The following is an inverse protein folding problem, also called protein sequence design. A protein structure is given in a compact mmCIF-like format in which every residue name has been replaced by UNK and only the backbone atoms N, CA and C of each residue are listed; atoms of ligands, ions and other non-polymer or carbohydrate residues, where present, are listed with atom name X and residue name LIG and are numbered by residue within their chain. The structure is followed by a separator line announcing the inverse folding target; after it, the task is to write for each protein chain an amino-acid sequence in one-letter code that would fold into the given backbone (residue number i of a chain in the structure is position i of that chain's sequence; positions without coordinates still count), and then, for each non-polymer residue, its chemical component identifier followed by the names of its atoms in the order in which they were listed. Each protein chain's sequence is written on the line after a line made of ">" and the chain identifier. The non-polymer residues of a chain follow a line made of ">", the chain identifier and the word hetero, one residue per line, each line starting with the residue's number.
data_IF_735264611326
#
_entry.id   IF_735264611326
#
_cell.length_a   1.000
_cell.length_b   1.000
_cell.length_c   1.000
_cell.angle_alpha   90.00
_cell.angle_beta   90.00
_cell.angle_gamma   90.00
#
_symmetry.space_group_name_H-M   'P 1'
#
loop_
_entity.id
_entity.type
_entity.pdbx_description
1 polymer ?
#
# COMPACT_ATOMS: atom_id res chain seq x y z
N UNK A 1 17.44 -11.06 16.65
CA UNK A 1 17.32 -11.56 14.88
C UNK A 1 15.66 -11.75 14.87
N UNK A 2 14.89 -12.89 15.44
CA UNK A 2 13.39 -13.41 14.96
C UNK A 2 12.86 -12.28 15.15
N UNK A 3 12.65 -11.51 16.85
CA UNK A 3 11.80 -10.26 17.23
C UNK A 3 12.23 -9.20 16.41
N UNK A 4 13.00 -8.62 15.49
CA UNK A 4 13.40 -7.53 14.32
C UNK A 4 12.30 -8.08 12.85
N UNK A 5 12.28 -9.44 12.63
CA UNK A 5 11.77 -9.92 11.39
C UNK A 5 10.57 -10.14 11.53
N UNK A 6 9.69 -10.58 13.02
CA UNK A 6 8.29 -11.00 13.70
C UNK A 6 7.70 -9.08 13.18
N UNK A 7 8.81 -7.89 14.00
CA UNK A 7 8.10 -6.85 14.19
C UNK A 7 7.91 -6.52 12.39
N UNK A 8 8.60 -6.75 11.49
CA UNK A 8 8.67 -6.29 9.98
C UNK A 8 7.69 -7.10 9.95
N UNK A 9 6.99 -8.43 9.59
CA UNK A 9 6.16 -8.94 9.20
C UNK A 9 4.84 -8.71 9.70
N UNK A 10 4.41 -8.04 11.30
CA UNK A 10 3.73 -7.60 11.49
C UNK A 10 2.83 -5.99 10.61
N UNK A 11 3.89 -5.56 10.23
CA UNK A 11 3.79 -3.92 9.41
C UNK A 11 3.52 -4.58 8.10
N UNK A 12 4.28 -5.46 7.72
CA UNK A 12 3.82 -5.84 6.13
C UNK A 12 2.29 -6.63 6.49
N UNK A 13 1.54 -7.29 7.55
CA UNK A 13 -0.07 -7.97 7.45
C UNK A 13 -0.50 -6.57 7.40
N UNK A 14 -0.64 -5.61 8.03
CA UNK A 14 -1.22 -4.09 7.95
C UNK A 14 -1.57 -3.75 6.69
N UNK A 15 0.10 -3.62 6.25
CA UNK A 15 -0.18 -3.47 5.06
C UNK A 15 -1.23 -3.93 3.84
N UNK A 16 -1.05 -5.32 4.08
CA UNK A 16 -2.06 -6.46 3.43
C UNK A 16 -3.36 -5.85 3.67
N UNK A 17 -3.60 -5.98 5.31
CA UNK A 17 -4.85 -5.57 5.60
C UNK A 17 -5.42 -4.46 5.36
N UNK A 18 -4.58 -3.18 4.78
CA UNK A 18 -5.09 -2.05 3.86
C UNK A 18 -5.48 -2.06 2.66
N UNK A 19 -4.78 -3.05 1.79
CA UNK A 19 -4.72 -3.40 0.42
C UNK A 19 -6.02 -3.97 0.48
N UNK A 20 -6.46 -5.39 1.17
CA UNK A 20 -7.38 -6.03 0.97
C UNK A 20 -8.87 -5.11 1.27
N UNK A 21 -8.61 -4.26 2.32
CA UNK A 21 -10.04 -3.02 2.88
C UNK A 21 -10.07 -2.50 1.42
N UNK A 22 -9.07 -2.29 0.76
CA UNK A 22 -9.20 -0.97 -0.62
C UNK A 22 -9.91 -2.40 -2.13
N UNK A 23 -9.55 -3.71 -2.11
CA UNK A 23 -10.56 -4.76 -2.94
C UNK A 23 -11.62 -4.53 -2.27
N UNK A 24 -12.45 -4.46 -1.21
CA UNK A 24 -13.71 -4.73 -0.96
C UNK A 24 -15.10 -3.43 -0.70
N UNK A 25 -14.10 -2.41 -1.17
CA UNK A 25 -14.75 -1.29 -1.27
C UNK A 25 -15.96 -1.30 -2.58
N UNK A 26 -16.78 -0.55 -2.26
CA UNK A 26 -18.47 -0.41 -2.99
C UNK A 26 -18.48 0.99 -4.15
N UNK A 27 -17.56 1.47 -4.30
CA UNK A 27 -17.39 2.66 -4.61
C UNK A 27 -18.34 3.31 -4.07
N UNK A 28 -19.16 3.90 -2.93
CA UNK A 28 -20.22 4.69 -2.48
C UNK A 28 -19.49 5.78 -1.92
N UNK A 29 -20.73 6.92 -2.06
CA UNK A 29 -20.26 7.88 -0.75
C UNK A 29 -19.76 7.51 0.22
N UNK A 30 -18.38 8.16 0.59
CA UNK A 30 -17.68 8.27 1.73
C UNK A 30 -16.55 7.21 1.40
N UNK A 31 -16.52 6.57 0.69
CA UNK A 31 -15.46 5.80 0.32
C UNK A 31 -14.27 5.75 -0.01
N UNK A 32 -14.03 7.14 -0.95
CA UNK A 32 -13.38 8.12 -1.46
C UNK A 32 -12.20 8.35 -0.06
N UNK A 33 -13.05 9.04 0.76
CA UNK A 33 -12.21 8.99 2.07
C UNK A 33 -11.32 8.34 2.75
N UNK A 34 -12.20 6.81 3.18
CA UNK A 34 -11.87 5.19 3.36
C UNK A 34 -10.28 5.31 2.45
N UNK A 35 -10.76 5.33 1.49
CA UNK A 35 -9.34 5.28 0.05
C UNK A 35 -8.36 6.17 0.80
N UNK A 36 -8.30 7.43 1.23
CA UNK A 36 -7.15 8.06 1.42
C UNK A 36 -6.59 7.98 2.89
N UNK A 37 -7.40 7.49 3.76
CA UNK A 37 -6.95 6.95 5.18
C UNK A 37 -6.10 5.72 5.01
N UNK A 38 -6.88 4.70 4.08
CA UNK A 38 -5.48 3.78 4.23
C UNK A 38 -4.19 3.90 3.47
N UNK A 39 -4.36 4.68 2.31
CA UNK A 39 -3.24 4.89 1.41
C UNK A 39 -2.42 5.76 2.31
N UNK A 40 -2.81 6.58 2.93
CA UNK A 40 -1.86 7.40 3.86
C UNK A 40 -1.03 6.08 5.13
N UNK A 41 -1.83 5.18 5.54
CA UNK A 41 -1.40 4.51 6.30
C UNK A 41 -0.26 3.22 5.44
N UNK A 42 -0.71 3.06 4.34
CA UNK A 42 0.09 2.30 3.44
C UNK A 42 1.37 2.83 3.37
N UNK A 43 1.50 4.17 3.58
CA UNK A 43 2.18 4.59 2.47
C UNK A 43 3.58 5.19 3.56
N UNK A 44 2.68 5.10 5.21
CA UNK A 44 3.79 5.41 6.20
C UNK A 44 4.22 4.10 6.61
N UNK A 45 3.62 3.23 6.22
CA UNK A 45 4.53 1.49 6.67
C UNK A 45 5.17 1.55 6.00
N UNK A 46 4.97 1.44 4.27
CA UNK A 46 6.30 1.50 3.34
C UNK A 46 7.62 2.28 3.60
N UNK A 47 7.70 3.62 4.81
CA UNK A 47 9.11 3.93 4.79
C UNK A 47 9.21 3.37 6.14
N UNK A 48 8.45 2.74 7.09
CA UNK A 48 8.75 2.57 8.07
C UNK A 48 9.91 0.89 7.82
N UNK A 49 9.37 0.03 6.97
CA UNK A 49 9.29 -1.29 6.30
C UNK A 49 10.52 -0.77 5.38
N UNK A 50 10.81 -0.14 4.72
CA UNK A 50 12.04 0.71 4.09
C UNK A 50 13.41 1.06 4.83
N UNK A 51 12.93 1.67 5.94
CA UNK A 51 14.16 2.15 7.01
C UNK A 51 14.91 0.90 8.07
N UNK A 52 13.45 0.35 8.14
CA UNK A 52 14.24 -1.15 8.88
C UNK A 52 14.78 -2.25 8.36
N UNK A 53 14.66 -2.33 6.70
CA UNK A 53 15.33 -2.64 6.20
C UNK A 53 16.63 -2.32 5.43
N UNK A 54 17.27 -1.54 5.28
CA UNK A 54 18.13 -0.18 5.62
C UNK A 54 18.83 -0.32 6.46
N UNK A 55 18.20 -0.09 7.14
CA UNK A 55 19.46 -0.37 8.90
C UNK A 55 19.76 -1.94 8.86
N UNK A 56 19.09 -3.35 8.31
CA UNK A 56 20.08 -4.24 8.72
C UNK A 56 20.20 -4.87 7.44
N UNK A 57 21.75 -4.98 7.51
CA UNK A 57 22.70 -5.60 6.13
C UNK A 57 21.90 -7.02 5.74
N UNK A 58 20.88 -7.84 6.54
CA UNK A 58 21.31 -9.16 6.36
C UNK A 58 19.85 -9.54 5.97
N UNK A 59 19.06 -8.93 5.60
CA UNK A 59 17.59 -9.54 4.85
C UNK A 59 17.53 -10.78 4.11
N UNK A 60 16.76 -11.41 3.62
CA UNK A 60 16.08 -12.49 3.01
C UNK A 60 16.25 -11.44 1.21
N UNK A 61 16.56 -11.99 0.17
CA UNK A 61 16.33 -11.59 -0.86
C UNK A 61 14.63 -10.91 -0.85
N UNK A 62 14.05 -11.25 -0.40
CA UNK A 62 12.28 -10.99 -0.45
C UNK A 62 11.93 -9.98 -0.37
N UNK A 63 12.98 -9.76 1.25
CA UNK A 63 12.76 -8.25 1.81
C UNK A 63 13.37 -7.07 0.95
N UNK A 64 14.29 -7.09 0.80
CA UNK A 64 15.21 -6.12 -0.29
C UNK A 64 14.15 -6.08 -1.64
N UNK A 65 13.74 -7.05 -2.28
CA UNK A 65 12.70 -6.67 -3.43
C UNK A 65 11.96 -6.03 -2.85
N UNK A 66 11.11 -6.37 -1.84
CA UNK A 66 10.02 -5.75 -1.22
C UNK A 66 9.94 -4.03 -0.86
N UNK A 67 11.20 -4.04 -0.34
CA UNK A 67 11.63 -2.36 -0.35
C UNK A 67 11.99 -1.78 -1.63
N UNK A 68 12.64 -2.34 -2.32
CA UNK A 68 12.67 -1.65 -4.14
C UNK A 68 11.25 -1.60 -4.20
N UNK A 69 10.51 -2.18 -4.35
CA UNK A 69 9.18 -1.92 -4.56
C UNK A 69 8.48 -1.38 -4.10
N UNK A 70 8.27 -1.03 -3.08
CA UNK A 70 7.54 -0.05 -2.27
C UNK A 70 8.14 1.56 -2.15
N UNK A 71 9.72 1.21 -2.61
CA UNK A 71 10.31 2.65 -3.30
C UNK A 71 9.72 3.27 -4.16
N UNK A 72 9.68 2.15 -5.35
CA UNK A 72 9.10 2.42 -6.68
C UNK A 72 7.94 2.81 -6.73
N UNK A 73 7.33 2.40 -5.59
CA UNK A 73 5.41 2.65 -5.29
C UNK A 73 5.69 4.20 -4.95
N UNK A 74 5.74 4.60 -4.15
CA UNK A 74 5.99 6.09 -3.43
C UNK A 74 7.02 6.92 -4.07
N UNK A 75 7.71 6.93 -5.13
CA UNK A 75 8.26 7.53 -6.10
C UNK A 75 7.43 7.86 -6.99
N UNK A 76 6.57 7.46 -7.90
CA UNK A 76 6.40 6.77 -9.46
C UNK A 76 4.60 6.89 -9.27
N UNK A 77 4.09 6.90 -7.61
CA UNK A 77 2.06 6.97 -7.45
C UNK A 77 2.26 8.23 -6.41
N UNK A 78 1.53 9.28 -6.76
CA UNK A 78 1.11 10.31 -6.11
C UNK A 78 -0.95 10.71 -6.14
N UNK A 79 -1.13 9.45 -5.40
CA UNK A 79 -3.06 9.34 -5.44
C UNK A 79 -3.78 10.21 -4.14
N UNK A 80 -2.91 10.75 -3.45
CA UNK A 80 -3.27 11.63 -2.23
C UNK A 80 -3.82 12.70 -2.79
N UNK A 81 -3.05 13.13 -3.82
CA UNK A 81 -3.31 14.80 -3.87
C UNK A 81 -4.49 14.52 -5.12
N UNK A 82 -4.57 13.61 -5.95
CA UNK A 82 -5.71 13.25 -6.83
C UNK A 82 -7.37 13.07 -6.63
N UNK A 83 -6.83 12.24 -5.09
CA UNK A 83 -8.39 12.22 -4.33
C UNK A 83 -8.94 13.63 -3.64
N UNK A 84 -7.70 14.35 -3.51
CA UNK A 84 -8.20 15.69 -2.68
C UNK A 84 -8.80 16.81 -3.96
N UNK A 85 -8.43 16.23 -4.92
CA UNK A 85 -9.01 17.01 -6.11
C UNK A 85 -9.98 16.34 -6.35
N UNK A 86 -10.42 15.43 -6.35
CA UNK A 86 -11.59 14.29 -6.33
C UNK A 86 -13.10 14.37 -5.25
N UNK A 87 -12.56 14.85 -4.40
CA UNK A 87 -13.13 15.00 -2.92
C UNK A 87 -14.28 16.02 -3.23
N UNK A 88 -13.46 17.63 -3.97
CA UNK A 88 -14.27 18.84 -4.11
C UNK A 88 -15.10 18.60 -4.96
N UNK A 89 -15.05 17.75 -6.15
CA UNK A 89 -15.58 17.84 -7.67
C UNK A 89 -16.80 16.95 -8.08
N UNK A 90 -15.99 15.45 -7.02
CA UNK A 90 -16.73 14.03 -8.04
C UNK A 90 -16.94 13.23 -6.86
N UNK A 91 -16.99 13.78 -5.16
CA UNK A 91 -17.17 12.28 -4.34
C UNK A 91 -18.23 11.88 -4.64
N UNK A 92 -19.41 12.04 -4.96
CA UNK A 92 -20.50 11.35 -4.79
C UNK A 92 -20.63 10.31 -6.52
N UNK A 93 -19.71 10.46 -7.40
CA UNK A 93 -19.31 9.90 -8.97
C UNK A 93 -19.11 8.82 -8.29
N UNK A 94 -20.05 7.67 -8.35
CA UNK A 94 -19.59 6.13 -8.50
C UNK A 94 -18.52 5.88 -9.84
N UNK A 95 -18.75 6.05 -10.45
CA UNK A 95 -17.50 5.68 -11.79
C UNK A 95 -16.27 6.29 -11.69
N UNK A 96 -15.68 7.27 -11.25
CA UNK A 96 -14.86 8.37 -10.66
C UNK A 96 -14.08 7.18 -9.93
N UNK A 97 -15.41 7.45 -8.68
CA UNK A 97 -14.77 6.12 -7.82
C UNK A 97 -13.63 5.33 -7.83
N UNK A 98 -14.65 4.66 -8.13
CA UNK A 98 -14.13 3.01 -8.88
C UNK A 98 -12.99 3.18 -9.63
N UNK A 99 -13.51 4.61 -10.73
CA UNK A 99 -11.81 4.20 -11.61
C UNK A 99 -10.63 4.87 -10.63
N UNK A 100 -10.51 5.45 -9.95
CA UNK A 100 -9.46 5.87 -8.80
C UNK A 100 -8.74 4.92 -7.77
N UNK A 101 -10.04 3.94 -7.66
CA UNK A 101 -9.70 2.82 -6.97
C UNK A 101 -9.20 1.71 -7.75
N UNK A 102 -9.42 1.39 -8.88
CA UNK A 102 -8.66 0.34 -9.35
C UNK A 102 -7.34 0.87 -9.85
N UNK A 103 -7.13 2.35 -10.13
CA UNK A 103 -5.57 2.48 -10.62
C UNK A 103 -4.56 2.80 -9.17
N UNK A 104 -5.18 2.74 -8.04
CA UNK A 104 -4.84 2.32 -7.18
C UNK A 104 -3.93 0.85 -6.83
N UNK A 105 -5.27 0.16 -6.90
CA UNK A 105 -4.84 -1.67 -7.02
C UNK A 105 -4.05 -1.28 -7.84
N UNK A 106 -4.22 -1.34 -9.03
CA UNK A 106 -2.79 -1.64 -10.46
C UNK A 106 -1.74 -1.26 -9.63
N UNK A 107 -2.01 -0.01 -9.31
CA UNK A 107 -0.13 0.83 -9.00
C UNK A 107 0.49 -0.52 -7.41
N UNK A 108 -0.65 -0.72 -6.59
CA UNK A 108 0.03 -1.51 -5.54
C UNK A 108 0.66 -3.04 -6.50
N UNK A 109 -0.39 -3.36 -7.33
CA UNK A 109 0.00 -4.87 -7.74
C UNK A 109 1.43 -4.58 -8.86
N UNK A 110 1.89 -3.58 -9.02
CA UNK A 110 2.96 -3.33 -10.01
C UNK A 110 4.25 -3.96 -9.38
N UNK A 111 5.30 -4.22 -10.19
CA UNK A 111 6.19 -4.73 -9.65
C UNK A 111 5.93 -5.81 -8.71
N UNK A 112 4.63 -6.67 -8.81
CA UNK A 112 4.43 -8.02 -7.72
C UNK A 112 4.51 -7.30 -6.75
N UNK A 113 3.97 -5.90 -6.29
CA UNK A 113 4.50 -5.60 -4.70
C UNK A 113 3.49 -6.54 -3.89
N UNK A 114 2.37 -7.05 -4.08
CA UNK A 114 1.90 -7.31 -3.36
C UNK A 114 1.78 -9.08 -3.23
N UNK A 115 2.39 -10.01 -4.52
CA UNK A 115 2.34 -10.85 -4.33
C UNK A 115 4.13 -11.26 -3.45
N UNK A 116 4.80 -10.29 -3.37
CA UNK A 116 5.87 -9.99 -3.26
C UNK A 116 5.59 -10.48 -1.40
N UNK A 117 4.64 -9.47 -1.04
CA UNK A 117 3.94 -9.50 0.30
C UNK A 117 3.38 -10.84 0.70
N UNK A 118 2.84 -11.48 0.20
CA UNK A 118 1.91 -12.42 0.10
C UNK A 118 2.96 -13.82 0.93
N UNK A 119 4.38 -13.98 -0.14
CA UNK A 119 5.37 -14.78 -0.07
C UNK A 119 5.86 -14.59 1.46
N UNK A 120 6.13 -13.44 2.08
CA UNK A 120 6.61 -12.54 2.84
C UNK A 120 5.76 -13.58 4.37
N UNK A 121 4.68 -13.21 4.11
CA UNK A 121 3.55 -13.48 4.99
C UNK A 121 3.68 -15.07 5.27
N UNK A 122 3.23 -15.71 3.78
CA UNK A 122 3.52 -17.37 4.06
C UNK A 122 4.75 -17.98 4.75
N UNK A 123 6.05 -17.79 4.29
CA UNK A 123 7.34 -18.16 4.68
C UNK A 123 7.32 -18.06 6.52
#
# INVERSE_FOLDING_TARGET
>A
MIAFEENIKRIIKQIFESYQTLLELKDKPGDLEIIKIELLKMNGFFQVVNKKIELSKNYSNDYVKLSKRMKHYLQNYNFIQEIETMANLYSNDPHRLKNIRLKIIESLQDKDMIETINIILKS
#
